data_IF_752539691284
#
_entry.id   IF_752539691284
#
_cell.length_a   1.000
_cell.length_b   1.000
_cell.length_c   1.000
_cell.angle_alpha   90.00
_cell.angle_beta   90.00
_cell.angle_gamma   90.00
#
_symmetry.space_group_name_H-M   'P 1'
#
loop_
_entity.id
_entity.type
_entity.pdbx_description
1 polymer ?
#
# COMPACT_ATOMS: atom_id res chain seq x y z
N UNK A 1 -27.55 -9.97 -4.24
CA UNK A 1 -27.12 -8.13 -2.98
C UNK A 1 -27.40 -7.44 -4.35
N UNK A 2 -28.17 -6.12 -3.20
CA UNK A 2 -29.12 -5.64 -3.87
C UNK A 2 -27.58 -4.08 -4.85
N UNK A 3 -27.74 -3.84 -5.87
CA UNK A 3 -26.63 -2.90 -6.31
C UNK A 3 -26.68 -1.59 -5.90
N UNK A 4 -25.64 -0.95 -5.69
CA UNK A 4 -24.99 0.20 -5.21
C UNK A 4 -25.84 1.18 -5.45
N UNK A 5 -27.00 1.23 -6.70
CA UNK A 5 -27.67 1.93 -7.40
C UNK A 5 -29.14 2.22 -6.59
N UNK A 6 -29.40 1.21 -5.54
CA UNK A 6 -30.42 1.57 -4.72
C UNK A 6 -30.64 1.98 -3.48
N UNK A 7 -28.74 2.30 -2.91
CA UNK A 7 -28.65 2.39 -1.40
C UNK A 7 -28.22 3.93 -1.48
N UNK A 8 -29.08 4.73 0.14
CA UNK A 8 -29.12 5.78 0.47
C UNK A 8 -28.06 6.21 0.59
N UNK A 9 -26.89 6.66 -0.13
CA UNK A 9 -25.54 6.84 0.98
C UNK A 9 -25.44 7.58 2.39
N UNK A 10 -26.06 8.48 1.50
CA UNK A 10 -26.31 9.79 1.89
C UNK A 10 -26.89 9.59 3.83
N UNK A 11 -27.94 9.10 3.11
CA UNK A 11 -28.79 8.35 4.95
C UNK A 11 -28.02 7.54 5.65
N UNK A 12 -27.11 6.39 4.91
CA UNK A 12 -26.28 5.56 5.65
C UNK A 12 -25.25 6.46 6.58
N UNK A 13 -24.76 7.97 5.62
CA UNK A 13 -23.52 8.58 6.25
C UNK A 13 -24.32 8.96 7.85
N UNK A 14 -25.37 9.21 7.89
CA UNK A 14 -26.17 10.41 9.01
C UNK A 14 -26.58 9.43 10.10
N UNK A 15 -26.71 7.95 9.19
CA UNK A 15 -27.60 6.79 10.44
C UNK A 15 -26.64 5.34 10.32
N UNK A 16 -25.18 5.53 10.44
CA UNK A 16 -24.72 4.45 10.02
C UNK A 16 -24.92 3.08 10.24
N UNK A 17 -25.23 2.49 11.49
CA UNK A 17 -26.55 1.70 11.51
C UNK A 17 -27.28 1.33 10.69
N UNK A 18 -28.02 1.94 9.83
CA UNK A 18 -28.90 1.73 8.86
C UNK A 18 -27.90 1.05 7.48
N UNK A 19 -26.66 0.52 7.81
CA UNK A 19 -26.14 0.21 6.36
C UNK A 19 -26.48 -1.37 6.69
N UNK A 20 -26.71 -1.75 5.34
CA UNK A 20 -27.14 -3.31 5.16
C UNK A 20 -26.14 -4.46 5.45
N UNK A 21 -24.64 -3.80 5.66
CA UNK A 21 -23.64 -4.62 6.57
C UNK A 21 -23.45 -4.06 7.54
N UNK A 22 -23.90 -3.31 8.66
CA UNK A 22 -23.50 -3.21 9.62
C UNK A 22 -24.36 -4.52 10.49
N UNK A 23 -25.10 -5.23 10.57
CA UNK A 23 -25.51 -6.07 11.53
C UNK A 23 -24.28 -7.76 11.44
N UNK A 24 -23.62 -7.52 10.51
CA UNK A 24 -22.76 -8.70 9.63
C UNK A 24 -21.56 -8.21 10.20
N UNK A 25 -20.75 -6.81 10.48
CA UNK A 25 -20.23 -5.95 10.92
C UNK A 25 -19.72 -6.38 12.43
N UNK A 26 -21.06 -6.13 13.50
CA UNK A 26 -21.40 -6.08 14.55
C UNK A 26 -21.56 -7.80 15.46
N UNK A 27 -21.93 -8.64 14.76
CA UNK A 27 -21.79 -9.71 14.75
C UNK A 27 -20.26 -10.61 14.99
N UNK A 28 -19.30 -10.12 13.60
CA UNK A 28 -17.89 -10.67 13.80
C UNK A 28 -17.20 -10.15 14.50
N UNK A 29 -17.75 -8.61 15.42
CA UNK A 29 -16.81 -7.98 16.49
C UNK A 29 -17.01 -8.48 17.60
N UNK A 30 -18.27 -9.16 18.07
CA UNK A 30 -19.31 -9.83 19.06
C UNK A 30 -18.50 -11.31 19.12
N UNK A 31 -18.27 -11.67 18.02
CA UNK A 31 -17.34 -13.00 17.53
C UNK A 31 -16.13 -12.92 18.54
N UNK A 32 -15.70 -11.91 17.81
CA UNK A 32 -14.29 -11.10 18.68
C UNK A 32 -14.39 -10.68 19.84
N UNK A 33 -15.02 -10.90 20.45
CA UNK A 33 -15.45 -10.44 21.65
C UNK A 33 -15.17 -8.71 22.18
N UNK A 34 -15.46 -8.04 20.84
CA UNK A 34 -15.44 -6.74 20.92
C UNK A 34 -16.18 -5.71 21.91
N UNK A 35 -16.02 -4.80 22.51
CA UNK A 35 -16.93 -4.13 23.25
C UNK A 35 -17.97 -3.88 22.60
N UNK A 36 -18.87 -3.76 22.86
CA UNK A 36 -20.30 -3.09 21.88
C UNK A 36 -20.41 -1.41 22.06
N UNK A 37 -19.37 -0.66 22.56
CA UNK A 37 -18.91 1.37 23.01
C UNK A 37 -18.04 0.64 21.49
N UNK A 38 -17.10 0.10 21.10
CA UNK A 38 -15.87 -0.10 20.44
C UNK A 38 -16.74 -0.31 18.92
N UNK A 39 -18.04 -0.94 18.81
CA UNK A 39 -18.26 -1.46 17.53
C UNK A 39 -19.09 -0.37 16.91
N UNK A 40 -19.75 0.21 17.79
CA UNK A 40 -20.74 1.64 17.33
C UNK A 40 -19.84 2.49 16.64
N UNK A 41 -18.64 2.45 17.89
CA UNK A 41 -17.71 3.93 17.85
C UNK A 41 -16.69 4.18 16.35
N UNK A 42 -16.28 2.52 15.82
CA UNK A 42 -15.02 1.89 15.07
C UNK A 42 -16.03 2.24 13.14
N UNK A 43 -17.42 1.64 13.75
CA UNK A 43 -18.32 1.39 12.50
C UNK A 43 -18.89 3.14 12.08
N UNK A 44 -19.23 4.20 12.83
CA UNK A 44 -19.23 5.23 12.70
C UNK A 44 -18.18 6.42 11.91
N UNK A 45 -17.02 5.88 12.45
CA UNK A 45 -15.96 6.28 12.20
C UNK A 45 -15.34 5.66 10.52
N UNK A 46 -15.80 4.73 10.41
CA UNK A 46 -15.10 4.04 9.11
C UNK A 46 -16.42 4.76 8.20
N UNK A 47 -17.39 4.35 8.28
CA UNK A 47 -18.34 5.20 7.52
C UNK A 47 -18.50 6.34 7.47
N UNK A 48 -18.40 7.35 7.73
CA UNK A 48 -18.34 8.77 8.02
C UNK A 48 -16.92 9.16 6.92
N UNK A 49 -15.60 8.07 7.85
CA UNK A 49 -14.60 8.49 6.74
C UNK A 49 -14.44 8.05 5.83
N UNK A 50 -14.78 7.39 5.15
CA UNK A 50 -14.84 6.99 3.61
C UNK A 50 -15.64 7.69 2.95
N UNK A 51 -16.53 8.29 3.32
CA UNK A 51 -17.82 9.67 2.61
C UNK A 51 -16.55 10.79 2.62
N UNK A 52 -15.86 11.23 4.04
CA UNK A 52 -14.74 12.43 3.70
C UNK A 52 -13.61 11.78 3.08
N UNK A 53 -13.04 11.06 2.89
CA UNK A 53 -12.43 10.98 2.04
C UNK A 53 -12.40 10.69 0.11
N UNK A 54 -13.72 10.23 0.10
CA UNK A 54 -14.73 10.78 -0.93
C UNK A 54 -14.83 12.02 -1.18
N UNK A 55 -14.90 12.48 -0.64
CA UNK A 55 -15.31 14.05 -0.85
C UNK A 55 -13.53 14.98 -1.55
N UNK A 56 -12.61 14.03 -0.75
CA UNK A 56 -11.58 14.68 -0.58
C UNK A 56 -10.97 14.70 -2.00
N UNK A 57 -11.32 12.99 -1.92
CA UNK A 57 -10.97 12.10 -3.77
C UNK A 57 -11.60 13.43 -4.96
N UNK A 58 -12.78 13.82 -5.05
CA UNK A 58 -13.53 15.07 -5.67
C UNK A 58 -12.96 15.92 -5.70
N UNK A 59 -12.54 16.94 -4.94
CA UNK A 59 -11.36 17.69 -4.66
C UNK A 59 -9.72 17.83 -4.83
N UNK A 60 -9.32 16.81 -5.59
CA UNK A 60 -7.95 16.41 -5.92
C UNK A 60 -6.94 16.40 -4.14
N UNK A 61 -7.58 16.33 -3.11
CA UNK A 61 -7.10 16.72 -1.63
C UNK A 61 -6.74 15.12 -1.16
N UNK A 62 -6.06 14.36 -2.31
CA UNK A 62 -5.61 12.86 -1.95
C UNK A 62 -4.95 12.88 -0.67
N UNK A 63 -4.13 13.86 -0.15
CA UNK A 63 -3.05 13.92 1.01
C UNK A 63 -3.84 14.09 1.97
N UNK A 64 -5.06 14.51 2.60
CA UNK A 64 -5.42 15.29 3.44
C UNK A 64 -5.52 13.96 4.56
N UNK A 65 -5.23 14.15 5.53
CA UNK A 65 -5.39 13.14 6.92
C UNK A 65 -6.99 13.44 6.50
N UNK A 66 -7.63 12.07 6.92
CA UNK A 66 -9.40 12.29 7.42
C UNK A 66 -9.31 11.93 8.53
N UNK A 67 -10.31 12.99 9.42
CA UNK A 67 -10.24 13.27 10.77
C UNK A 67 -10.66 12.00 11.96
N UNK A 68 -11.98 11.19 10.97
CA UNK A 68 -12.52 10.42 11.23
C UNK A 68 -11.77 8.96 11.62
N UNK A 69 -10.40 9.02 10.14
CA UNK A 69 -9.57 7.69 10.61
C UNK A 69 -8.27 7.62 11.37
N UNK A 70 -8.30 9.51 11.44
CA UNK A 70 -7.36 9.74 13.03
C UNK A 70 -7.94 9.36 14.24
N UNK A 71 -9.39 9.65 14.27
CA UNK A 71 -10.23 9.06 15.58
C UNK A 71 -10.25 7.77 15.68
N UNK A 72 -10.36 6.67 14.63
CA UNK A 72 -10.07 5.24 14.40
C UNK A 72 -8.88 4.83 14.65
N UNK A 73 -7.83 4.91 14.55
CA UNK A 73 -6.38 5.28 14.74
C UNK A 73 -6.35 5.33 16.27
N UNK A 74 -6.54 6.50 17.23
CA UNK A 74 -6.84 6.41 18.59
C UNK A 74 -7.49 5.51 18.92
N UNK A 75 -8.90 4.88 18.55
CA UNK A 75 -9.76 4.47 19.48
C UNK A 75 -8.80 2.80 19.22
N UNK A 76 -8.34 2.19 17.62
CA UNK A 76 -7.70 1.25 17.86
C UNK A 76 -6.13 1.23 18.77
N UNK A 77 -5.92 1.89 18.86
CA UNK A 77 -4.47 2.14 19.43
C UNK A 77 -4.44 2.17 20.99
N UNK A 78 -5.87 2.33 21.51
CA UNK A 78 -6.16 1.93 23.00
C UNK A 78 -6.07 0.17 23.31
N UNK A 79 -5.77 -0.66 22.26
CA UNK A 79 -6.00 -2.43 22.45
C UNK A 79 -5.24 -2.24 21.27
N UNK A 80 -4.24 -1.69 20.67
CA UNK A 80 -3.31 -2.07 19.47
C UNK A 80 -2.82 -3.36 19.70
N UNK A 81 -2.14 -4.03 20.48
CA UNK A 81 -1.86 -5.53 20.65
C UNK A 81 -2.99 -6.46 20.70
N UNK A 82 -3.77 -6.05 21.04
CA UNK A 82 -5.02 -7.52 21.28
C UNK A 82 -5.90 -7.45 19.70
N UNK A 83 -5.64 -6.02 18.95
CA UNK A 83 -6.58 -5.92 17.47
C UNK A 83 -6.08 -6.02 16.41
N UNK A 84 -4.49 -5.98 16.30
CA UNK A 84 -3.42 -6.28 15.42
C UNK A 84 -2.58 -7.24 15.41
N UNK A 85 -2.38 -8.23 16.61
CA UNK A 85 -1.30 -8.99 16.70
C UNK A 85 -2.18 -10.42 16.23
N UNK A 86 -1.92 -11.55 15.47
CA UNK A 86 -3.08 -12.63 15.02
C UNK A 86 -2.84 -13.17 16.47
N UNK A 87 -3.52 -14.22 17.00
CA UNK A 87 -4.26 -14.96 18.09
C UNK A 87 -3.16 -15.93 18.36
N UNK A 88 -2.45 -16.41 17.33
CA UNK A 88 -1.67 -17.56 17.10
C UNK A 88 -0.25 -17.07 18.09
N UNK A 89 0.33 -17.23 18.62
CA UNK A 89 1.89 -16.90 18.92
C UNK A 89 2.84 -17.29 18.32
N UNK A 90 4.12 -17.06 17.45
CA UNK A 90 5.78 -17.68 16.67
C UNK A 90 4.86 -17.85 15.26
N UNK A 91 3.88 -17.64 14.75
CA UNK A 91 3.99 -17.56 13.33
C UNK A 91 4.92 -16.32 12.88
N UNK A 92 5.78 -16.11 11.84
CA UNK A 92 6.74 -15.38 11.10
C UNK A 92 5.30 -14.47 10.47
N UNK A 93 5.36 -13.03 10.94
CA UNK A 93 4.41 -11.93 10.82
C UNK A 93 5.20 -11.42 9.06
N UNK A 94 4.11 -11.31 8.13
CA UNK A 94 4.38 -10.75 6.88
C UNK A 94 3.47 -9.24 6.41
N UNK A 95 4.16 -8.43 5.61
CA UNK A 95 3.64 -7.98 4.64
C UNK A 95 3.37 -8.07 3.61
N UNK A 96 2.86 -8.06 2.40
CA UNK A 96 2.81 -8.02 0.99
C UNK A 96 2.12 -6.61 0.28
N UNK A 97 2.93 -6.56 -0.90
CA UNK A 97 2.41 -5.72 -2.14
C UNK A 97 2.10 -6.82 -3.34
N UNK A 98 0.91 -5.91 -4.17
CA UNK A 98 0.71 -6.87 -5.64
C UNK A 98 -0.41 -7.32 -5.93
N UNK A 99 -1.38 -7.21 -4.81
CA UNK A 99 -3.21 -7.40 -4.76
C UNK A 99 -3.12 -8.59 -4.12
N UNK A 100 -4.28 -8.63 -3.89
CA UNK A 100 -4.83 -9.96 -3.04
C UNK A 100 -5.04 -11.45 -2.98
N UNK A 101 -4.27 -11.66 -4.11
CA UNK A 101 -3.88 -12.73 -4.39
C UNK A 101 -2.34 -13.16 -3.38
N UNK A 102 -1.68 -12.46 -3.14
CA UNK A 102 -0.55 -12.17 -2.36
C UNK A 102 -0.61 -12.47 -1.23
N UNK A 103 -1.45 -11.87 -0.41
CA UNK A 103 -2.17 -11.89 0.85
C UNK A 103 -2.51 -13.42 0.70
N UNK A 104 -3.63 -14.07 0.24
CA UNK A 104 -3.80 -15.54 -0.54
C UNK A 104 -2.47 -16.33 0.10
N UNK A 105 -1.99 -16.09 -0.90
CA UNK A 105 -0.30 -16.99 -1.31
C UNK A 105 0.38 -17.03 0.17
N UNK A 106 0.87 -15.98 0.96
CA UNK A 106 1.42 -15.60 2.24
C UNK A 106 0.79 -16.39 2.86
N UNK A 107 -0.31 -16.50 3.15
CA UNK A 107 -1.56 -17.06 4.48
C UNK A 107 -1.05 -18.53 4.56
N UNK A 108 -1.62 -18.80 2.94
CA UNK A 108 -1.58 -20.38 2.67
C UNK A 108 0.38 -21.27 2.70
N UNK A 109 1.09 -19.85 2.96
CA UNK A 109 2.57 -20.35 3.53
C UNK A 109 2.88 -20.38 5.05
N UNK A 110 1.76 -20.18 5.57
CA UNK A 110 1.63 -20.12 7.47
C UNK A 110 2.51 -19.01 7.97
N UNK A 111 2.37 -17.75 7.25
CA UNK A 111 2.42 -16.22 7.68
C UNK A 111 1.78 -15.58 8.30
N UNK A 112 1.64 -15.23 8.73
CA UNK A 112 0.45 -14.17 9.41
C UNK A 112 0.52 -12.25 8.99
N UNK A 113 -0.49 -11.99 8.08
CA UNK A 113 -0.88 -10.73 7.73
C UNK A 113 -1.44 -9.85 8.47
N UNK A 114 -1.61 -8.88 8.08
CA UNK A 114 -2.87 -7.60 8.54
C UNK A 114 -4.11 -8.39 8.85
N UNK A 115 -4.55 -9.17 7.53
CA UNK A 115 -5.69 -9.75 7.49
C UNK A 115 -6.00 -10.89 8.26
N UNK A 116 -5.05 -11.56 9.13
CA UNK A 116 -5.00 -12.50 9.98
C UNK A 116 -4.92 -11.88 11.30
N UNK A 117 -5.01 -11.00 11.36
CA UNK A 117 -5.39 -10.04 13.01
C UNK A 117 -6.35 -9.99 13.51
N UNK A 118 -6.64 -10.25 14.97
CA UNK A 118 -8.33 -9.69 15.03
C UNK A 118 -9.66 -8.44 14.27
N UNK A 119 -8.86 -7.72 14.03
CA UNK A 119 -9.59 -6.35 13.68
C UNK A 119 -9.27 -6.37 12.11
N UNK A 120 -8.25 -6.65 11.46
CA UNK A 120 -7.71 -6.44 10.43
C UNK A 120 -8.62 -7.62 9.42
N UNK A 121 -8.46 -9.03 10.48
CA UNK A 121 -9.59 -10.35 9.55
C UNK A 121 -10.59 -9.99 9.55
N UNK A 122 -11.67 -8.64 10.39
CA UNK A 122 -12.88 -8.69 10.35
C UNK A 122 -13.09 -7.66 9.10
N UNK A 123 -12.20 -6.55 8.93
CA UNK A 123 -12.26 -5.87 8.01
C UNK A 123 -11.58 -6.40 6.49
N UNK A 124 -11.02 -7.42 6.35
CA UNK A 124 -10.74 -8.28 5.08
C UNK A 124 -12.59 -8.95 4.60
N UNK A 125 -12.92 -9.45 5.49
CA UNK A 125 -14.71 -10.13 5.51
C UNK A 125 -15.17 -8.71 5.07
N UNK A 126 -15.25 -7.55 5.31
CA UNK A 126 -15.88 -6.55 4.93
C UNK A 126 -15.46 -5.77 3.72
N UNK A 127 -14.56 -5.83 3.32
CA UNK A 127 -13.84 -5.02 2.27
C UNK A 127 -13.80 -6.20 1.14
N UNK A 128 -14.00 -7.28 0.99
CA UNK A 128 -13.63 -8.20 -0.26
C UNK A 128 -14.55 -7.49 -1.47
N UNK A 129 -14.03 -8.45 -2.47
CA UNK A 129 -15.01 -8.20 -3.86
C UNK A 129 -17.12 -8.49 -3.76
N UNK A 130 -16.59 -9.53 -3.06
CA UNK A 130 -18.28 -10.04 -2.48
C UNK A 130 -19.29 -9.04 -1.40
N UNK A 131 -18.41 -7.62 -1.01
CA UNK A 131 -18.83 -7.32 0.11
C UNK A 131 -17.97 -6.12 0.57
N UNK A 132 -18.53 -5.35 0.06
CA UNK A 132 -18.04 -3.36 0.64
C UNK A 132 -18.91 -2.84 1.09
N UNK A 133 -18.10 -2.19 1.76
CA UNK A 133 -18.29 -1.17 3.06
C UNK A 133 -18.59 0.09 2.28
N UNK A 134 -17.53 0.25 1.35
CA UNK A 134 -17.73 1.67 0.74
C UNK A 134 -18.89 1.32 -0.60
N UNK A 135 -20.61 2.01 -0.34
CA UNK A 135 -21.36 1.97 -1.24
C UNK A 135 -22.06 3.02 -2.52
N UNK A 136 -20.56 3.83 -1.65
CA UNK A 136 -20.56 5.23 -2.77
C UNK A 136 -20.81 5.60 -4.18
N UNK A 137 -19.90 4.34 -4.61
CA UNK A 137 -19.58 4.17 -5.83
C UNK A 137 -18.83 3.26 -6.06
N UNK A 138 -18.63 2.26 -7.10
CA UNK A 138 -18.27 1.33 -8.03
C UNK A 138 -16.65 1.38 -7.23
N UNK A 139 -16.31 2.17 -7.33
CA UNK A 139 -14.39 2.42 -7.15
C UNK A 139 -14.53 2.13 -5.95
N UNK A 140 -12.80 1.57 -5.63
CA UNK A 140 -12.09 1.16 -4.20
C UNK A 140 -11.59 1.89 -3.37
N UNK A 141 -11.76 3.44 -4.51
CA UNK A 141 -10.62 4.97 -4.12
C UNK A 141 -10.50 5.40 -2.33
N UNK A 142 -11.99 5.18 -1.34
CA UNK A 142 -11.90 5.43 -0.27
C UNK A 142 -11.71 4.61 0.44
N UNK A 143 -11.32 3.28 0.32
CA UNK A 143 -11.10 2.56 1.47
C UNK A 143 -9.71 2.13 1.16
N UNK A 144 -9.08 2.66 0.11
CA UNK A 144 -7.54 2.51 0.49
C UNK A 144 -6.70 3.12 1.64
N UNK A 145 -7.87 3.97 1.87
CA UNK A 145 -7.13 5.36 3.52
C UNK A 145 -7.52 4.22 4.34
N UNK A 146 -8.29 3.69 5.06
CA UNK A 146 -8.75 2.90 5.67
C UNK A 146 -7.61 2.01 5.78
N UNK A 147 -7.42 1.50 4.80
CA UNK A 147 -6.36 0.27 4.77
C UNK A 147 -5.06 0.95 5.33
N UNK A 148 -4.63 1.88 4.91
CA UNK A 148 -3.62 2.78 5.50
C UNK A 148 -2.89 2.87 6.75
N UNK A 149 -4.61 3.54 7.01
CA UNK A 149 -5.15 4.11 8.71
C UNK A 149 -4.80 2.57 9.38
N UNK A 150 -5.24 1.73 9.16
CA UNK A 150 -5.01 0.35 10.11
C UNK A 150 -3.35 -0.39 9.75
N UNK A 151 -2.85 -0.43 8.52
CA UNK A 151 -1.67 -1.14 8.63
C UNK A 151 -0.65 -0.08 8.99
N UNK A 152 -0.62 1.07 9.29
CA UNK A 152 -0.04 1.78 9.88
C UNK A 152 0.35 1.47 11.16
N UNK A 153 -0.74 1.31 11.85
CA UNK A 153 -0.98 0.65 13.14
C UNK A 153 -0.54 -0.47 13.56
N UNK A 154 -0.81 -1.34 12.76
CA UNK A 154 -0.19 -2.95 12.45
C UNK A 154 1.76 -2.90 12.43
N UNK A 155 1.98 -2.21 11.54
CA UNK A 155 3.33 -2.07 11.55
C UNK A 155 3.97 -1.55 12.77
N UNK A 156 3.25 -0.76 13.14
CA UNK A 156 4.15 0.32 14.79
C UNK A 156 3.85 -1.23 16.12
N UNK A 157 2.68 -1.88 16.09
CA UNK A 157 2.89 -2.92 16.97
C UNK A 157 3.77 -4.24 16.67
N UNK A 158 3.76 -4.20 15.35
CA UNK A 158 4.84 -5.55 15.09
C UNK A 158 6.25 -5.08 15.35
N UNK A 159 6.53 -3.84 14.77
CA UNK A 159 8.07 -3.33 15.37
C UNK A 159 8.41 -3.43 16.88
N UNK A 160 7.25 -3.04 17.57
CA UNK A 160 7.44 -3.16 19.07
C UNK A 160 7.26 -4.23 19.54
N UNK A 161 7.32 -5.30 18.81
CA UNK A 161 6.88 -6.92 19.33
C UNK A 161 8.22 -8.30 18.53
N UNK A 162 8.40 -7.76 17.44
CA UNK A 162 9.45 -8.26 16.48
C UNK A 162 10.66 -7.65 16.42
N UNK A 163 11.66 -8.28 15.77
CA UNK A 163 12.43 -7.81 15.45
C UNK A 163 12.74 -7.65 13.82
N UNK A 164 12.03 -8.35 13.47
CA UNK A 164 11.89 -8.96 12.29
C UNK A 164 10.90 -9.23 11.27
N UNK A 165 10.49 -9.26 10.23
CA UNK A 165 8.95 -9.18 9.49
C UNK A 165 9.37 -9.69 7.93
N UNK A 166 8.59 -10.45 7.72
CA UNK A 166 8.85 -10.71 6.11
C UNK A 166 8.22 -9.59 4.91
N UNK A 167 8.48 -9.42 4.34
CA UNK A 167 7.54 -8.58 2.90
C UNK A 167 7.70 -9.21 1.70
N UNK A 168 6.69 -9.64 1.34
CA UNK A 168 6.36 -10.10 -0.25
C UNK A 168 5.58 -9.46 -1.05
N UNK A 169 6.56 -8.89 -2.19
CA UNK A 169 6.70 -7.66 -3.35
C UNK A 169 6.05 -8.62 -4.42
N UNK A 170 4.81 -8.28 -5.35
CA UNK A 170 5.00 -8.81 -6.99
C UNK A 170 5.27 -7.59 -7.55
N UNK A 171 4.78 -6.48 -6.63
CA UNK A 171 5.03 -4.88 -7.49
C UNK A 171 5.47 -3.62 -7.07
N UNK A 172 6.46 -2.78 -7.34
CA UNK A 172 7.03 -1.68 -7.09
C UNK A 172 6.24 -0.57 -7.33
N UNK A 173 4.83 -0.52 -6.59
CA UNK A 173 4.04 0.97 -6.41
C UNK A 173 4.46 1.40 -5.42
N UNK A 174 4.85 2.70 -5.54
CA UNK A 174 5.51 3.80 -4.59
C UNK A 174 4.44 3.96 -4.21
N UNK A 175 2.97 4.55 -4.52
CA UNK A 175 1.59 4.69 -3.74
C UNK A 175 1.27 3.56 -3.07
N UNK A 176 1.70 2.51 -3.18
CA UNK A 176 0.99 1.19 -1.95
C UNK A 176 0.76 1.52 -0.84
N UNK A 177 -0.18 0.75 0.37
CA UNK A 177 0.04 1.00 1.93
C UNK A 177 1.60 0.70 2.07
N UNK A 178 2.28 -0.30 1.38
CA UNK A 178 3.24 -1.11 1.94
C UNK A 178 4.35 0.28 1.52
N UNK A 179 4.75 0.79 0.65
CA UNK A 179 5.67 1.89 0.55
C UNK A 179 5.42 3.51 0.86
N UNK A 180 3.89 3.71 0.86
CA UNK A 180 3.62 5.38 1.99
C UNK A 180 3.58 4.61 3.27
N UNK A 181 3.09 3.54 3.54
CA UNK A 181 2.73 3.97 5.22
C UNK A 181 3.39 2.43 5.85
N UNK A 182 3.74 1.41 5.48
CA UNK A 182 3.90 0.33 5.75
C UNK A 182 5.61 0.58 6.24
N UNK A 183 6.15 0.65 5.17
CA UNK A 183 7.76 0.84 5.24
C UNK A 183 8.47 1.75 5.57
N UNK A 184 7.69 3.16 6.15
CA UNK A 184 8.08 4.06 6.62
C UNK A 184 7.64 4.03 8.22
N UNK A 185 6.76 3.41 8.37
CA UNK A 185 6.45 3.81 10.05
C UNK A 185 7.30 2.32 10.48
N UNK A 186 7.81 1.35 9.89
CA UNK A 186 8.47 0.29 10.50
C UNK A 186 9.53 0.98 10.68
N UNK A 187 10.35 1.24 9.75
CA UNK A 187 11.40 2.08 9.79
C UNK A 187 11.66 3.41 11.01
N UNK A 188 10.65 3.90 11.01
CA UNK A 188 10.14 5.36 12.27
C UNK A 188 10.33 4.01 13.77
N UNK A 189 9.71 3.22 13.35
CA UNK A 189 9.55 2.48 15.16
C UNK A 189 11.01 1.64 15.38
N UNK A 190 11.60 1.70 14.09
CA UNK A 190 12.91 0.45 14.71
C UNK A 190 14.06 1.67 14.50
N UNK A 191 14.20 2.75 14.65
CA UNK A 191 14.92 3.94 14.46
C UNK A 191 16.22 3.37 13.55
N UNK A 192 16.30 2.99 12.41
CA UNK A 192 17.12 2.66 11.33
C UNK A 192 17.42 3.57 10.88
N UNK A 193 18.86 3.73 10.93
CA UNK A 193 19.79 4.96 9.75
C UNK A 193 19.89 3.80 8.13
N UNK A 194 19.38 4.53 7.32
CA UNK A 194 19.07 4.25 5.64
C UNK A 194 20.49 3.25 5.64
N UNK A 195 21.23 2.67 6.37
CA UNK A 195 22.24 2.22 5.86
C UNK A 195 22.75 0.63 6.75
N UNK A 196 21.61 0.32 7.59
CA UNK A 196 21.67 -0.62 8.86
C UNK A 196 20.45 -1.73 7.94
N UNK A 197 20.51 -2.76 8.14
CA UNK A 197 19.49 -3.85 8.12
C UNK A 197 17.93 -3.75 8.67
N UNK A 198 16.67 -2.92 8.30
CA UNK A 198 15.75 -2.95 8.07
C UNK A 198 15.56 -3.58 8.89
N UNK A 199 15.82 -4.99 9.12
CA UNK A 199 14.96 -5.98 9.69
C UNK A 199 14.16 -6.77 8.80
N UNK A 200 13.55 -6.44 7.47
CA UNK A 200 12.76 -7.24 6.88
C UNK A 200 13.56 -8.12 5.35
N UNK A 201 12.88 -8.76 5.72
CA UNK A 201 13.23 -9.97 4.71
C UNK A 201 12.15 -10.13 3.11
N UNK A 202 12.83 -9.44 2.26
CA UNK A 202 12.10 -9.06 1.05
C UNK A 202 11.78 -10.70 0.17
N UNK A 203 10.70 -11.35 -0.09
CA UNK A 203 10.40 -12.13 -1.18
C UNK A 203 9.97 -11.33 -2.44
N UNK A 204 10.59 -11.61 -3.43
CA UNK A 204 10.16 -11.10 -4.40
C UNK A 204 9.54 -12.37 -5.41
N UNK A 205 8.26 -11.93 -5.25
CA UNK A 205 6.99 -13.37 -6.19
C UNK A 205 7.10 -12.95 -7.51
N UNK A 206 7.51 -14.11 -8.42
CA UNK A 206 7.51 -13.84 -9.68
C UNK A 206 7.36 -14.99 -10.37
N UNK A 207 6.03 -14.78 -11.84
CA UNK A 207 5.97 -15.78 -12.64
C UNK A 207 4.67 -15.10 -13.10
N UNK A 208 4.44 -15.84 -14.44
CA UNK A 208 3.51 -15.16 -15.51
C UNK A 208 1.54 -15.83 -15.00
N UNK A 209 1.82 -16.89 -14.62
CA UNK A 209 0.41 -17.38 -14.11
C UNK A 209 0.99 -18.20 -12.56
N UNK A 210 1.33 -18.24 -11.78
CA UNK A 210 2.03 -19.10 -10.83
C UNK A 210 3.24 -17.76 -9.74
N UNK A 211 2.98 -18.16 -8.50
CA UNK A 211 4.05 -17.80 -7.54
C UNK A 211 5.20 -18.59 -7.82
N UNK A 212 5.48 -19.36 -8.79
CA UNK A 212 6.55 -20.43 -9.15
C UNK A 212 7.73 -20.25 -8.66
N UNK A 213 8.04 -18.94 -8.95
CA UNK A 213 9.70 -18.63 -8.71
C UNK A 213 9.45 -17.52 -7.52
N UNK A 214 10.36 -17.60 -6.34
CA UNK A 214 10.73 -17.06 -5.15
C UNK A 214 12.00 -16.44 -5.08
N UNK A 215 11.83 -14.87 -4.71
CA UNK A 215 13.99 -14.40 -4.96
C UNK A 215 13.87 -14.03 -3.27
N UNK A 216 14.49 -14.12 -2.58
CA UNK A 216 14.36 -13.71 -1.34
C UNK A 216 15.82 -12.82 -1.40
N UNK A 217 15.80 -11.50 -0.31
CA UNK A 217 16.66 -10.30 -0.41
C UNK A 217 16.46 -9.73 1.36
N UNK A 218 17.55 -9.55 1.66
CA UNK A 218 17.37 -8.78 3.08
C UNK A 218 17.62 -7.30 2.72
N UNK A 219 17.47 -6.41 1.81
CA UNK A 219 17.91 -5.02 1.48
C UNK A 219 16.84 -4.69 0.30
N UNK A 220 16.12 -3.81 0.79
CA UNK A 220 14.94 -3.38 -0.16
C UNK A 220 15.26 -2.70 -1.36
N UNK A 221 16.71 -2.41 -1.74
CA UNK A 221 17.09 -1.69 -2.58
C UNK A 221 17.56 -2.88 -4.07
N UNK A 222 17.81 -4.03 -3.52
CA UNK A 222 17.98 -5.14 -4.05
C UNK A 222 17.03 -6.06 -4.81
N UNK A 223 16.12 -6.26 -4.33
CA UNK A 223 14.77 -6.39 -3.71
C UNK A 223 13.71 -5.83 -5.36
N UNK A 224 13.96 -4.81 -4.93
CA UNK A 224 13.47 -3.57 -5.98
C UNK A 224 14.05 -3.56 -7.42
N UNK A 225 15.09 -4.00 -7.77
CA UNK A 225 16.24 -3.63 -8.55
C UNK A 225 16.30 -4.94 -9.09
N UNK A 226 15.94 -6.09 -8.60
CA UNK A 226 15.64 -7.45 -9.07
C UNK A 226 14.12 -7.41 -9.83
N UNK A 227 13.24 -6.97 -8.97
CA UNK A 227 12.20 -6.65 -9.19
C UNK A 227 11.63 -6.05 -10.57
N UNK A 228 12.22 -4.76 -10.78
CA UNK A 228 12.08 -3.93 -12.04
C UNK A 228 12.94 -4.21 -13.01
N UNK A 229 14.03 -5.06 -13.09
CA UNK A 229 14.28 -6.11 -14.29
C UNK A 229 13.95 -7.01 -14.43
N UNK A 230 12.95 -7.87 -13.58
CA UNK A 230 11.82 -8.83 -14.26
C UNK A 230 10.89 -7.96 -15.04
N UNK A 231 10.29 -7.05 -14.48
CA UNK A 231 9.00 -6.52 -14.56
C UNK A 231 9.18 -5.89 -16.42
N UNK A 232 10.63 -5.23 -16.92
CA UNK A 232 10.95 -5.26 -18.20
C UNK A 232 11.23 -6.10 -19.03
N UNK A 233 12.11 -7.50 -18.48
CA UNK A 233 11.72 -8.40 -19.29
C UNK A 233 10.71 -8.68 -19.49
N UNK A 234 10.02 -8.96 -18.78
CA UNK A 234 8.60 -9.67 -18.91
C UNK A 234 7.97 -8.59 -20.18
N UNK A 235 7.97 -7.25 -19.82
CA UNK A 235 7.41 -6.18 -20.90
C UNK A 235 7.99 -6.61 -22.56
N UNK A 236 9.26 -6.87 -22.55
CA UNK A 236 9.51 -7.19 -24.06
C UNK A 236 9.62 -8.04 -24.41
N UNK A 237 9.29 -9.25 -23.97
CA UNK A 237 9.29 -10.79 -24.26
C UNK A 237 7.37 -10.47 -24.68
N UNK A 238 6.45 -9.57 -24.53
CA UNK A 238 5.40 -9.37 -24.46
C UNK A 238 5.64 -8.32 -25.56
N UNK A 239 5.87 -7.47 -25.63
CA UNK A 239 5.68 -6.90 -26.79
C UNK A 239 6.26 -7.36 -28.42
N UNK A 240 7.50 -8.55 -28.01
CA UNK A 240 7.48 -9.10 -28.64
C UNK A 240 6.76 -9.89 -28.62
N UNK A 241 5.92 -10.75 -28.54
CA UNK A 241 4.94 -12.32 -28.67
C UNK A 241 4.14 -11.61 -29.06
N UNK A 242 3.13 -10.19 -29.00
CA UNK A 242 2.33 -10.00 -29.24
C UNK A 242 2.45 -9.34 -30.84
N UNK A 243 3.37 -8.72 -31.08
CA UNK A 243 3.86 -8.61 -32.76
C UNK A 243 4.29 -9.59 -33.30
N UNK A 244 4.59 -10.89 -33.05
CA UNK A 244 5.43 -11.84 -33.77
C UNK A 244 4.48 -12.82 -33.89
N UNK A 245 3.46 -13.24 -32.62
CA UNK A 245 2.70 -14.10 -32.75
C UNK A 245 1.09 -13.75 -32.61
N UNK A 246 0.93 -12.85 -32.93
CA UNK A 246 -0.70 -12.25 -32.69
C UNK A 246 -1.86 -12.94 -31.22
N UNK A 247 -0.38 -13.25 -30.58
CA UNK A 247 -0.93 -13.90 -29.51
C UNK A 247 -2.18 -13.01 -27.96
N UNK A 248 -3.32 -12.71 -27.91
CA UNK A 248 -3.68 -11.83 -27.11
C UNK A 248 -3.68 -12.59 -25.78
N UNK A 249 -2.63 -12.13 -25.13
CA UNK A 249 -2.66 -12.88 -23.44
C UNK A 249 -3.36 -12.22 -22.93
N UNK A 250 -4.45 -11.37 -23.03
CA UNK A 250 -5.60 -10.70 -22.11
C UNK A 250 -6.36 -11.38 -21.11
N UNK A 251 -6.20 -12.94 -21.28
CA UNK A 251 -7.47 -13.76 -20.77
C UNK A 251 -6.79 -14.80 -19.88
N UNK A 252 -5.65 -15.09 -19.78
CA UNK A 252 -4.98 -16.13 -19.34
C UNK A 252 -5.04 -16.68 -17.78
N UNK A 253 -5.26 -15.46 -16.92
CA UNK A 253 -4.96 -15.33 -15.39
C UNK A 253 -5.45 -14.56 -14.77
N UNK A 254 -5.97 -14.23 -13.41
CA UNK A 254 -6.32 -13.42 -12.54
C UNK A 254 -5.04 -12.40 -12.27
N UNK A 255 -3.91 -13.20 -12.04
CA UNK A 255 -2.67 -13.37 -11.74
C UNK A 255 -2.17 -12.38 -12.32
N UNK A 256 -2.39 -12.58 -13.89
CA UNK A 256 -1.67 -11.22 -15.02
C UNK A 256 -2.55 -10.35 -15.31
N UNK A 257 -3.61 -10.48 -14.91
CA UNK A 257 -4.46 -8.95 -14.43
C UNK A 257 -3.59 -7.96 -13.72
N UNK A 258 -3.00 -8.74 -12.59
CA UNK A 258 -2.50 -7.73 -11.73
C UNK A 258 -1.14 -7.78 -11.88
N UNK A 259 -0.46 -8.73 -12.90
CA UNK A 259 0.59 -8.06 -13.10
C UNK A 259 0.45 -7.17 -14.06
N UNK A 260 -0.40 -7.28 -15.58
CA UNK A 260 -0.75 -6.17 -15.92
C UNK A 260 -0.94 -4.64 -15.32
N UNK A 261 -1.67 -4.69 -14.45
CA UNK A 261 -2.35 -3.23 -13.43
C UNK A 261 -1.06 -2.79 -12.84
N UNK A 262 -0.17 -3.92 -12.26
CA UNK A 262 1.02 -3.55 -11.29
C UNK A 262 2.06 -2.89 -12.10
N UNK A 263 2.09 -3.42 -13.32
CA UNK A 263 3.06 -3.12 -14.41
C UNK A 263 2.66 -1.19 -15.07
N UNK A 264 1.44 -1.43 -15.41
CA UNK A 264 0.77 -0.14 -15.76
C UNK A 264 0.69 0.72 -14.90
N UNK A 265 0.60 0.51 -13.24
CA UNK A 265 0.57 1.50 -11.97
C UNK A 265 1.87 1.78 -11.94
N UNK A 266 3.08 0.85 -11.75
CA UNK A 266 4.22 1.22 -12.05
C UNK A 266 5.37 2.28 -12.80
N UNK A 267 3.69 2.77 -14.12
CA UNK A 267 4.82 3.58 -15.02
C UNK A 267 3.32 4.56 -15.66
N UNK A 268 2.06 4.63 -15.09
CA UNK A 268 1.51 5.68 -15.88
C UNK A 268 2.09 6.95 -14.53
N UNK A 269 2.29 6.86 -13.17
CA UNK A 269 2.93 7.36 -12.35
C UNK A 269 3.50 8.59 -12.70
N UNK A 270 3.20 9.44 -12.65
CA UNK A 270 4.61 10.56 -13.53
C UNK A 270 5.80 10.44 -12.31
N UNK A 271 5.97 10.03 -11.25
CA UNK A 271 6.82 9.59 -10.65
C UNK A 271 8.08 8.84 -11.38
N UNK A 272 7.44 7.55 -12.34
CA UNK A 272 8.37 6.81 -12.34
C UNK A 272 9.43 7.36 -13.68
N UNK A 273 8.86 7.46 -14.72
CA UNK A 273 9.56 8.36 -15.66
C UNK A 273 10.21 9.60 -15.70
N UNK A 274 10.23 10.32 -14.32
CA UNK A 274 10.77 11.11 -13.79
C UNK A 274 11.94 10.01 -12.65
N UNK A 275 11.92 9.59 -12.08
CA UNK A 275 12.55 8.77 -11.93
C UNK A 275 13.61 7.49 -12.69
N UNK A 276 12.95 7.28 -13.89
CA UNK A 276 14.29 6.33 -14.58
C UNK A 276 14.73 7.63 -15.65
N UNK A 277 14.27 8.64 -15.49
CA UNK A 277 15.60 9.67 -16.44
C UNK A 277 16.07 10.05 -15.54
N UNK A 278 16.21 10.10 -13.91
CA UNK A 278 17.02 10.25 -13.06
C UNK A 278 18.26 8.93 -12.84
N UNK A 279 17.59 7.79 -13.07
CA UNK A 279 18.43 6.79 -12.68
C UNK A 279 19.15 6.38 -14.31
N UNK A 280 18.72 6.85 -15.12
CA UNK A 280 19.47 6.74 -15.95
C UNK A 280 20.55 8.03 -16.37
N UNK A 281 20.29 9.26 -15.51
CA UNK A 281 20.76 10.82 -16.34
C UNK A 281 22.73 10.76 -15.89
N UNK A 282 23.45 10.78 -16.70
CA UNK A 282 24.73 11.29 -16.05
C UNK A 282 25.35 12.09 -15.01
N UNK A 283 24.65 13.16 -14.57
CA UNK A 283 24.84 13.90 -13.70
C UNK A 283 24.08 13.35 -12.24
N UNK A 284 23.60 11.90 -12.52
CA UNK A 284 23.02 11.78 -10.88
C UNK A 284 23.99 11.66 -9.60
N UNK A 285 24.88 11.38 -9.95
CA UNK A 285 26.12 11.40 -8.66
C UNK A 285 26.05 13.06 -8.23
N UNK A 286 26.27 14.10 -9.03
CA UNK A 286 26.20 15.19 -9.24
C UNK A 286 25.03 15.69 -8.21
N UNK A 287 23.98 15.41 -8.44
CA UNK A 287 22.44 15.54 -7.71
C UNK A 287 22.38 14.91 -6.43
N UNK A 288 22.97 13.82 -6.04
CA UNK A 288 23.09 12.96 -4.87
C UNK A 288 23.96 13.68 -4.40
N UNK A 289 25.36 13.89 -4.27
CA UNK A 289 25.99 15.29 -3.50
C UNK A 289 25.64 15.90 -3.31
N UNK A 290 24.72 17.39 -4.58
CA UNK A 290 24.33 17.72 -3.96
C UNK A 290 23.13 18.21 -2.80
N UNK A 291 22.25 17.26 -3.11
CA UNK A 291 21.31 16.51 -1.99
C UNK A 291 21.98 16.23 -0.40
N UNK A 292 22.66 15.62 -0.48
CA UNK A 292 23.61 15.40 0.48
C UNK A 292 23.86 16.73 1.43
N UNK A 293 25.03 17.55 0.35
CA UNK A 293 24.90 18.68 0.91
C UNK A 293 24.26 19.83 1.52
N UNK A 294 23.43 19.73 0.74
CA UNK A 294 21.71 20.95 1.53
C UNK A 294 21.23 20.06 2.45
N UNK A 295 21.11 18.49 2.90
CA UNK A 295 20.62 18.07 3.89
C UNK A 295 21.55 18.56 5.22
N UNK A 296 23.07 18.21 5.23
CA UNK A 296 24.29 18.61 5.68
C UNK A 296 24.38 20.60 6.74
N UNK A 297 23.90 21.38 5.40
CA UNK A 297 23.20 22.81 5.63
C UNK A 297 21.85 23.11 6.08
N UNK A 298 20.49 21.79 6.40
CA UNK A 298 19.80 22.41 7.08
C UNK A 298 18.78 21.33 6.93
N UNK A 299 19.68 20.12 8.38
CA UNK A 299 18.90 19.13 9.18
C UNK A 299 17.62 18.71 9.38
N UNK A 300 16.72 19.88 9.32
CA UNK A 300 15.12 19.85 9.37
C UNK A 300 14.13 19.70 8.66
N UNK A 301 14.30 19.46 7.24
CA UNK A 301 13.51 19.50 6.47
C UNK A 301 13.49 18.11 5.48
N UNK A 302 12.36 17.55 6.20
CA UNK A 302 12.38 15.41 5.24
C UNK A 302 12.46 15.74 3.92
N UNK A 303 12.82 14.75 3.59
CA UNK A 303 12.67 14.61 1.69
C UNK A 303 11.53 14.39 1.48
N UNK A 304 11.16 15.63 0.55
CA UNK A 304 10.12 15.34 0.15
C UNK A 304 10.05 15.02 -1.27
N UNK A 305 9.36 14.04 -2.05
CA UNK A 305 9.18 13.41 -3.55
C UNK A 305 8.73 14.69 -4.27
N UNK A 306 7.76 15.92 -3.40
CA UNK A 306 7.70 16.69 -4.64
C UNK A 306 8.43 17.99 -4.46
N UNK A 307 9.45 18.06 -3.72
CA UNK A 307 10.42 18.83 -3.76
C UNK A 307 11.69 18.20 -4.81
N UNK A 308 12.24 16.61 -5.06
CA UNK A 308 12.39 16.53 -5.76
C UNK A 308 11.95 16.53 -7.37
N UNK A 309 10.71 16.85 -7.57
CA UNK A 309 10.07 17.23 -8.89
C UNK A 309 10.58 18.91 -8.90
N UNK A 310 10.47 19.21 -8.12
CA UNK A 310 11.12 21.45 -8.11
C UNK A 310 12.42 20.67 -8.32
N UNK A 311 13.21 20.49 -7.96
CA UNK A 311 15.08 20.27 -8.04
C UNK A 311 15.00 20.02 -9.29
N UNK A 312 14.08 18.41 -10.07
CA UNK A 312 14.56 18.41 -11.34
C UNK A 312 14.17 19.27 -12.51
N UNK A 313 12.74 19.82 -11.98
CA UNK A 313 12.63 20.80 -12.94
C UNK A 313 13.99 21.98 -13.06
N UNK A 314 13.95 22.50 -11.68
CA UNK A 314 15.47 23.35 -12.39
C UNK A 314 16.55 23.00 -12.52
N UNK A 315 16.99 22.35 -12.49
CA UNK A 315 18.16 21.71 -12.43
C UNK A 315 18.04 20.94 -14.06
N UNK A 316 16.71 20.87 -14.95
CA UNK A 316 16.54 20.73 -16.42
C UNK A 316 16.17 22.41 -16.90
N UNK A 317 15.68 22.87 -16.02
CA UNK A 317 15.91 24.65 -16.76
C UNK A 317 17.38 25.12 -16.85
N UNK A 318 18.59 24.96 -15.99
CA UNK A 318 19.70 25.46 -15.93
C UNK A 318 20.88 24.70 -17.20
N UNK A 319 20.13 23.54 -16.99
CA UNK A 319 21.05 22.95 -18.26
C UNK A 319 20.40 23.26 -19.78
N UNK A 320 19.05 23.12 -19.49
CA UNK A 320 18.56 24.20 -21.14
C UNK A 320 19.41 25.64 -21.52
N UNK A 321 19.36 26.24 -20.16
CA UNK A 321 20.13 27.89 -20.31
C UNK A 321 21.46 27.69 -21.12
N UNK A 322 22.40 26.26 -20.37
CA UNK A 322 23.51 26.56 -20.72
C UNK A 322 23.53 25.38 -22.35
N UNK A 323 22.77 25.59 -22.80
CA UNK A 323 22.53 24.39 -24.17
C UNK A 323 22.26 25.70 -25.25
N UNK A 324 21.78 26.74 -25.12
CA UNK A 324 21.24 27.57 -25.76
C UNK A 324 22.65 29.14 -25.62
N UNK A 325 23.82 29.00 -24.83
CA UNK A 325 24.81 29.69 -25.31
C UNK A 325 25.90 29.30 -25.72
#
# INVERSE_FOLDING_TARGET
>A
MPPSADVNWAEIVRFPATHPHFKEYERRCRDARLQPAFIQDSWELIIRGLQRRAEFIAVNAWNLPVPEFVALNRLVGTRARDLMMPSVSGTPLALWSGGLQVSQYVRGKGYDTLESTVYGGILDKMTNPQFKIWLGSDDWGPQGALWDTISARYVEVAASCRDTMHVFLRTHDLESTFYGEELVNWRKAKRNQAQALDGLTYHVLVGMDSFGLERVFLREQEAKAFLLTFLGQLQQRFEQGMLEQGVNHRYRSEVWRDNARAYKDTLRKKTYESYRQYMEHPLRQLVEQFSEAEQALSPDKDFDPRKFSSVMDELLLKTRARREE
#
